data_IF_633493893470
#
_entry.id   IF_633493893470
#
_cell.length_a   1.000
_cell.length_b   1.000
_cell.length_c   1.000
_cell.angle_alpha   90.00
_cell.angle_beta   90.00
_cell.angle_gamma   90.00
#
_symmetry.space_group_name_H-M   'P 1'
#
loop_
_entity.id
_entity.type
_entity.pdbx_description
1 polymer ?
#
# COMPACT_ATOMS: atom_id res chain seq x y z
N UNK A 1 -22.11 -1.85 26.09
CA UNK A 1 -20.78 -2.69 25.79
C UNK A 1 -19.71 -1.78 26.04
N UNK A 2 -18.87 -2.53 26.69
CA UNK A 2 -17.62 -2.45 27.74
C UNK A 2 -16.42 -1.85 26.62
N UNK A 3 -15.90 -0.73 26.59
CA UNK A 3 -14.68 -0.79 25.81
C UNK A 3 -14.02 -1.01 26.37
N UNK A 4 -13.27 -2.39 26.45
CA UNK A 4 -12.06 -2.36 27.68
C UNK A 4 -10.25 -2.12 26.76
N UNK A 5 -10.46 -1.65 25.83
CA UNK A 5 -9.25 -1.54 25.27
C UNK A 5 -9.06 -0.25 25.29
N UNK A 6 -9.52 1.29 25.88
CA UNK A 6 -8.89 2.69 26.36
C UNK A 6 -8.50 3.22 24.83
N UNK A 7 -7.34 3.97 24.71
CA UNK A 7 -6.35 4.70 24.19
C UNK A 7 -5.35 3.65 23.17
N UNK A 8 -5.08 2.62 23.56
CA UNK A 8 -4.64 1.85 22.68
C UNK A 8 -5.13 0.95 21.55
N UNK A 9 -5.04 1.35 20.97
CA UNK A 9 -5.68 1.06 19.43
C UNK A 9 -4.66 1.24 18.63
N UNK A 10 -4.18 -0.09 18.11
CA UNK A 10 -3.25 0.00 16.69
C UNK A 10 -2.06 0.09 17.49
N UNK A 11 -1.08 0.39 16.65
CA UNK A 11 0.41 0.97 16.76
C UNK A 11 0.32 1.28 18.46
N UNK A 12 -0.32 1.89 19.13
CA UNK A 12 -0.12 2.66 20.43
C UNK A 12 0.20 1.20 20.84
N UNK A 13 -0.41 0.59 21.26
CA UNK A 13 -0.65 -0.70 21.93
C UNK A 13 0.97 -2.01 21.61
N UNK A 14 1.67 -1.61 20.04
CA UNK A 14 2.46 -2.37 19.66
C UNK A 14 4.11 -1.77 19.90
N UNK A 15 4.18 -0.30 20.17
CA UNK A 15 5.28 0.80 20.72
C UNK A 15 5.48 0.11 21.92
N UNK A 16 4.53 -0.08 22.65
CA UNK A 16 4.45 -0.83 23.87
C UNK A 16 5.67 -2.10 24.47
N UNK A 17 5.90 -2.76 23.11
CA UNK A 17 6.70 -3.86 22.96
C UNK A 17 7.83 -4.20 22.74
N UNK A 18 9.32 -4.03 23.25
CA UNK A 18 10.47 -4.17 22.56
C UNK A 18 10.43 -4.22 21.13
N UNK A 19 11.33 -3.68 20.75
CA UNK A 19 11.65 -3.55 19.15
C UNK A 19 11.76 -4.65 18.24
N UNK A 20 12.35 -5.26 19.16
CA UNK A 20 12.92 -7.08 18.72
C UNK A 20 11.59 -8.17 18.85
N UNK A 21 10.35 -7.42 19.52
CA UNK A 21 9.32 -8.56 19.68
C UNK A 21 8.46 -7.77 18.42
N UNK A 22 8.12 -7.11 17.82
CA UNK A 22 7.02 -5.88 16.88
C UNK A 22 7.99 -6.18 15.95
N UNK A 23 7.99 -7.51 15.41
CA UNK A 23 8.29 -8.50 13.90
C UNK A 23 6.93 -9.08 13.86
N UNK A 24 6.47 -8.26 12.74
CA UNK A 24 5.05 -8.80 12.12
C UNK A 24 5.49 -9.93 11.18
N UNK A 25 5.23 -10.74 11.55
CA UNK A 25 5.72 -11.99 11.10
C UNK A 25 4.86 -12.60 9.47
N UNK A 26 4.87 -11.44 8.61
CA UNK A 26 3.87 -11.90 7.31
C UNK A 26 5.20 -11.41 6.24
N UNK A 27 4.63 -12.73 5.69
CA UNK A 27 5.48 -12.85 4.09
C UNK A 27 4.54 -12.31 3.06
N UNK A 28 5.04 -12.20 2.00
CA UNK A 28 4.60 -11.42 0.83
C UNK A 28 5.16 -11.96 -0.48
N UNK A 29 4.18 -12.70 -1.40
CA UNK A 29 4.26 -13.20 -2.37
C UNK A 29 3.52 -13.08 -3.56
N UNK A 30 3.95 -13.39 -5.08
CA UNK A 30 2.95 -13.27 -6.25
C UNK A 30 2.09 -11.82 -6.30
N UNK A 31 3.11 -10.95 -6.32
CA UNK A 31 2.60 -9.52 -6.67
C UNK A 31 2.12 -9.40 -8.28
N UNK A 32 0.56 -9.06 -8.33
CA UNK A 32 0.26 -9.51 -9.64
C UNK A 32 -0.65 -7.77 -9.37
N UNK A 33 -0.05 -7.00 -10.69
CA UNK A 33 -1.61 -5.79 -10.87
C UNK A 33 -2.08 -5.96 -12.62
N UNK A 34 -3.32 -5.92 -12.19
CA UNK A 34 -4.34 -5.86 -13.34
C UNK A 34 -4.78 -5.14 -13.38
N UNK A 35 -4.37 -4.00 -14.89
CA UNK A 35 -5.71 -2.98 -15.10
C UNK A 35 -7.03 -3.19 -15.28
N UNK A 36 -8.06 -2.35 -14.94
CA UNK A 36 -9.35 -2.95 -14.70
C UNK A 36 -10.10 -2.20 -15.37
N UNK A 37 -9.62 -0.37 -15.63
CA UNK A 37 -9.79 0.48 -16.74
C UNK A 37 -8.43 1.17 -17.19
N UNK A 38 -8.72 2.08 -18.30
CA UNK A 38 -7.39 3.24 -18.11
C UNK A 38 -6.89 3.84 -16.90
N UNK A 39 -7.46 4.18 -16.27
CA UNK A 39 -7.26 4.60 -15.23
C UNK A 39 -7.11 4.02 -14.04
N UNK A 40 -7.62 2.58 -13.67
CA UNK A 40 -7.81 1.94 -12.32
C UNK A 40 -7.22 0.57 -12.59
N UNK A 41 -6.50 0.11 -11.49
CA UNK A 41 -5.80 -0.89 -11.35
C UNK A 41 -6.24 -1.80 -9.87
N UNK A 42 -6.37 -3.44 -10.22
CA UNK A 42 -6.54 -4.16 -9.28
C UNK A 42 -4.77 -4.72 -8.55
N UNK A 43 -4.39 -4.03 -7.15
CA UNK A 43 -3.13 -4.71 -7.09
C UNK A 43 -3.86 -6.01 -6.34
N UNK A 44 -3.14 -7.13 -6.67
CA UNK A 44 -3.43 -8.78 -5.43
C UNK A 44 -2.05 -8.74 -4.96
N UNK A 45 -2.34 -9.28 -4.13
CA UNK A 45 -0.88 -10.06 -3.55
C UNK A 45 -1.17 -10.92 -2.40
N UNK A 46 -0.42 -12.63 -2.35
CA UNK A 46 -0.72 -12.86 -1.17
C UNK A 46 -0.11 -13.14 -0.11
N UNK A 47 -0.45 -12.60 0.65
CA UNK A 47 0.08 -12.24 2.17
C UNK A 47 0.13 -13.67 2.81
N UNK A 48 0.88 -14.19 3.82
CA UNK A 48 1.10 -15.61 4.72
C UNK A 48 1.29 -15.02 6.19
N UNK A 49 1.01 -15.24 7.24
CA UNK A 49 0.87 -15.09 8.20
C UNK A 49 1.97 -16.59 9.15
N UNK A 50 3.36 -16.29 8.75
CA UNK A 50 4.26 -17.00 9.11
C UNK A 50 4.66 -16.94 10.63
N UNK A 51 3.76 -16.57 11.62
CA UNK A 51 3.90 -16.24 13.18
C UNK A 51 3.24 -17.38 13.79
N UNK A 52 3.42 -17.48 14.95
CA UNK A 52 2.71 -18.35 15.65
C UNK A 52 1.52 -17.98 16.44
N UNK A 53 0.90 -16.83 16.24
CA UNK A 53 -0.18 -16.40 16.57
C UNK A 53 -1.16 -15.78 15.74
N UNK A 54 -2.69 -15.78 16.02
CA UNK A 54 -3.44 -15.21 14.55
C UNK A 54 -3.00 -13.16 14.67
N UNK A 55 -2.96 -13.00 13.98
CA UNK A 55 -2.17 -11.88 13.58
C UNK A 55 -3.11 -10.65 12.55
N UNK A 56 -3.34 -9.45 12.45
CA UNK A 56 -3.82 -8.30 11.68
C UNK A 56 -2.67 -7.81 10.92
N UNK A 57 -2.82 -7.92 9.81
CA UNK A 57 -1.95 -6.78 9.07
C UNK A 57 -2.26 -5.61 7.97
N UNK A 58 -1.67 -4.23 7.89
CA UNK A 58 -2.26 -3.77 7.06
C UNK A 58 -1.35 -3.55 5.51
N UNK A 59 -1.75 -3.82 4.68
CA UNK A 59 -1.35 -4.20 3.37
C UNK A 59 -1.10 -3.09 2.54
N UNK A 60 -0.54 -2.11 2.63
CA UNK A 60 -0.13 -0.56 1.87
C UNK A 60 0.53 -0.89 0.74
N UNK A 61 -0.21 -0.04 -0.63
CA UNK A 61 0.56 0.00 -1.83
C UNK A 61 0.58 1.33 -1.57
N UNK A 62 1.94 1.56 -2.92
CA UNK A 62 2.59 2.90 -3.16
C UNK A 62 2.71 3.21 -4.45
N UNK A 63 2.53 4.34 -5.09
CA UNK A 63 3.38 4.24 -6.16
C UNK A 63 4.11 5.76 -6.27
N UNK A 64 4.86 5.58 -6.71
CA UNK A 64 5.64 6.34 -7.25
C UNK A 64 6.05 6.78 -8.50
N UNK A 65 6.19 8.11 -9.63
CA UNK A 65 6.51 8.35 -10.79
C UNK A 65 8.29 7.49 -10.86
N UNK A 66 8.75 6.56 -11.67
CA UNK A 66 9.99 5.93 -11.63
C UNK A 66 11.27 6.89 -12.54
N UNK A 67 10.44 8.04 -12.78
CA UNK A 67 11.22 9.23 -12.91
C UNK A 67 11.34 10.41 -11.99
N UNK A 68 12.23 10.45 -11.53
CA UNK A 68 12.16 11.72 -10.45
C UNK A 68 11.67 12.84 -10.91
N UNK A 69 10.34 13.67 -10.55
CA UNK A 69 10.38 15.26 -10.22
C UNK A 69 10.58 15.87 -9.40
N UNK A 70 11.60 16.97 -9.20
CA UNK A 70 11.97 17.53 -8.34
C UNK A 70 11.04 17.61 -6.93
N UNK A 71 9.84 18.25 -7.46
CA UNK A 71 8.64 18.67 -7.19
C UNK A 71 7.71 17.81 -6.44
N UNK A 72 7.68 15.81 -7.20
CA UNK A 72 6.71 15.45 -6.58
C UNK A 72 7.27 14.43 -5.21
N UNK A 73 6.48 13.51 -4.34
CA UNK A 73 7.20 12.52 -3.20
C UNK A 73 7.62 11.58 -4.25
N UNK A 74 8.92 10.93 -3.35
CA UNK A 74 9.16 9.87 -4.39
C UNK A 74 8.42 8.39 -4.36
N UNK A 75 7.31 8.43 -3.59
CA UNK A 75 6.37 7.61 -3.48
C UNK A 75 5.01 8.31 -2.71
N UNK A 76 3.90 8.01 -3.17
CA UNK A 76 2.69 8.45 -1.77
C UNK A 76 1.83 6.84 -1.94
N UNK A 77 1.22 6.69 -0.37
CA UNK A 77 0.06 5.51 -0.16
C UNK A 77 -0.70 5.89 -0.99
N UNK A 78 -0.92 4.67 -2.06
CA UNK A 78 -2.34 4.89 -3.28
C UNK A 78 -3.28 4.41 -2.46
N UNK A 79 -2.97 3.19 -1.88
CA UNK A 79 -3.93 2.31 -0.94
C UNK A 79 -3.81 1.32 0.01
N UNK A 80 -4.58 0.92 1.41
CA UNK A 80 -4.29 -0.27 1.79
C UNK A 80 -5.48 -0.92 2.15
N UNK A 81 -5.14 -2.49 2.14
CA UNK A 81 -6.26 -3.30 3.15
C UNK A 81 -6.14 -3.99 4.45
N UNK A 82 -6.52 -3.84 5.23
CA UNK A 82 -6.34 -4.58 6.28
C UNK A 82 -6.79 -6.27 6.18
N UNK A 83 -6.06 -7.34 6.83
CA UNK A 83 -5.91 -8.58 6.15
C UNK A 83 -5.99 -9.44 8.26
N UNK A 84 -6.54 -9.87 8.68
CA UNK A 84 -6.45 -11.10 9.74
C UNK A 84 -6.01 -12.01 9.71
N UNK A 85 -5.25 -13.16 10.13
CA UNK A 85 -4.99 -14.07 9.33
C UNK A 85 -4.85 -15.11 10.60
N UNK A 86 -4.80 -16.23 10.49
CA UNK A 86 -4.40 -17.38 11.33
C UNK A 86 -2.88 -17.84 11.38
N UNK A 87 -2.37 -18.51 12.04
CA UNK A 87 -0.90 -18.85 12.03
C UNK A 87 -0.76 -19.78 10.78
N UNK A 88 -0.35 -19.89 9.82
CA UNK A 88 0.45 -20.25 8.81
C UNK A 88 -0.42 -20.09 7.49
N UNK A 89 -1.88 -19.15 7.64
CA UNK A 89 -2.96 -19.25 6.66
C UNK A 89 -2.05 -18.02 5.68
N UNK A 90 -2.69 -18.16 4.44
CA UNK A 90 -2.53 -17.10 3.59
C UNK A 90 -4.06 -17.42 3.17
N UNK A 91 -3.73 -15.41 2.30
CA UNK A 91 -5.15 -14.75 1.73
C UNK A 91 -4.45 -14.04 0.13
N UNK A 92 -5.21 -13.97 -0.42
CA UNK A 92 -4.79 -12.59 -1.67
C UNK A 92 -5.40 -11.48 -1.73
N UNK A 93 -5.06 -10.75 -1.14
CA UNK A 93 -5.27 -9.27 -0.57
C UNK A 93 -5.44 -7.90 -2.05
N UNK A 94 -6.63 -7.79 -1.96
CA UNK A 94 -6.89 -6.52 -3.44
C UNK A 94 -7.27 -5.56 -3.05
N UNK A 95 -6.23 -4.71 -3.34
CA UNK A 95 -6.15 -3.16 -3.43
C UNK A 95 -6.50 -2.25 -4.79
N UNK A 96 -8.06 -1.85 -4.63
CA UNK A 96 -8.38 -0.91 -5.99
C UNK A 96 -7.65 0.31 -5.66
N UNK A 97 -7.31 0.56 -6.69
CA UNK A 97 -6.06 2.04 -7.29
C UNK A 97 -7.12 2.76 -8.08
N UNK A 98 -6.92 4.26 -7.89
CA UNK A 98 -7.59 5.22 -8.83
C UNK A 98 -6.21 6.35 -9.19
N UNK A 99 -6.27 6.63 -10.87
CA UNK A 99 -5.26 7.29 -10.89
C UNK A 99 -6.02 8.80 -10.45
N UNK A 100 -6.55 9.25 -9.92
CA UNK A 100 -7.27 10.36 -9.74
C UNK A 100 -6.64 10.69 -8.15
N UNK A 101 -6.29 9.24 -7.06
CA UNK A 101 -6.12 9.15 -5.78
C UNK A 101 -4.83 9.92 -5.96
N UNK A 102 -3.71 9.66 -7.07
CA UNK A 102 -2.30 10.15 -7.05
C UNK A 102 -2.57 11.02 -8.08
N UNK A 103 -3.61 11.79 -8.44
CA UNK A 103 -3.21 13.05 -9.12
C UNK A 103 -2.89 14.37 -8.08
N UNK A 104 -1.83 15.32 -8.77
CA UNK A 104 -0.99 16.50 -8.64
C UNK A 104 -1.81 17.77 -8.96
N UNK A 105 -1.90 18.78 -8.13
CA UNK A 105 -2.43 19.95 -8.68
C UNK A 105 -1.82 20.70 -9.12
N UNK A 106 -2.10 20.80 -10.33
CA UNK A 106 -1.26 21.80 -11.28
C UNK A 106 -1.73 23.13 -11.35
N UNK A 107 -1.06 23.95 -10.60
CA UNK A 107 -1.41 25.90 -10.87
C UNK A 107 -1.23 26.31 -12.07
N UNK A 108 -1.22 25.83 -13.12
CA UNK A 108 -1.21 26.36 -14.64
C UNK A 108 -2.18 26.01 -15.24
N UNK A 109 -2.65 24.77 -15.01
CA UNK A 109 -3.73 23.84 -15.52
C UNK A 109 -5.40 24.46 -14.45
N UNK A 110 -5.23 24.86 -13.59
CA UNK A 110 -5.81 24.82 -12.20
C UNK A 110 -6.91 23.89 -12.21
N UNK A 111 -6.06 22.41 -12.13
CA UNK A 111 -6.92 21.03 -12.33
C UNK A 111 -5.99 20.38 -11.84
N UNK A 112 -6.53 18.92 -11.45
CA UNK A 112 -5.57 17.95 -10.93
C UNK A 112 -5.19 17.25 -11.91
N UNK A 113 -3.64 17.04 -11.84
CA UNK A 113 -3.44 16.12 -13.31
C UNK A 113 -2.77 14.96 -12.46
N UNK A 114 -2.64 14.16 -13.27
CA UNK A 114 -1.73 12.60 -13.53
C UNK A 114 -0.59 12.86 -14.74
N UNK A 115 0.52 13.32 -14.41
CA UNK A 115 1.45 13.49 -15.64
C UNK A 115 1.46 11.70 -16.23
N UNK A 116 1.54 11.55 -17.37
CA UNK A 116 1.93 10.69 -17.87
C UNK A 116 3.36 10.28 -18.02
N UNK A 117 4.04 8.44 -17.35
CA UNK A 117 4.86 8.07 -17.80
C UNK A 117 5.39 6.51 -16.55
N UNK A 118 6.39 6.22 -16.29
CA UNK A 118 6.49 5.35 -15.92
C UNK A 118 6.07 4.93 -14.13
N UNK A 119 5.53 4.32 -13.76
CA UNK A 119 5.14 4.09 -12.04
C UNK A 119 5.47 3.12 -11.94
N UNK A 120 6.33 2.95 -10.69
CA UNK A 120 6.19 1.74 -10.19
C UNK A 120 5.29 1.90 -8.92
N UNK A 121 4.77 0.83 -9.08
CA UNK A 121 3.47 0.20 -7.88
C UNK A 121 4.37 -0.87 -6.89
N UNK A 122 4.34 -0.64 -5.60
CA UNK A 122 5.03 -1.19 -4.65
C UNK A 122 4.25 -1.50 -3.55
N UNK A 123 4.55 -3.03 -3.03
CA UNK A 123 4.00 -3.18 -2.13
C UNK A 123 4.56 -3.79 -0.38
N UNK A 124 4.38 -2.23 0.53
CA UNK A 124 5.18 -2.61 1.68
C UNK A 124 5.01 -3.31 2.32
N UNK A 125 5.70 -4.02 4.06
CA UNK A 125 5.27 -3.93 5.04
C UNK A 125 4.69 -2.76 6.09
N UNK A 126 5.94 -1.12 5.27
CA UNK A 126 5.73 -0.31 5.89
C UNK A 126 5.87 0.55 4.60
N UNK A 127 6.28 2.23 4.91
CA UNK A 127 7.06 3.08 3.72
C UNK A 127 8.36 2.81 3.63
N UNK A 128 9.03 2.48 4.79
CA UNK A 128 10.16 2.18 4.48
C UNK A 128 10.87 0.80 3.88
N UNK A 129 10.09 -0.35 4.36
CA UNK A 129 10.58 -1.89 3.73
C UNK A 129 9.28 -2.05 2.87
N UNK A 130 9.83 -1.73 1.87
CA UNK A 130 9.36 -2.41 0.36
C UNK A 130 9.50 -3.74 0.03
N UNK A 131 8.37 -4.53 -0.24
CA UNK A 131 8.71 -6.08 -0.23
C UNK A 131 8.81 -6.61 -1.89
N UNK A 132 7.67 -5.89 -2.42
CA UNK A 132 7.50 -6.46 -4.26
C UNK A 132 7.43 -5.14 -4.87
N UNK A 133 7.69 -4.90 -6.18
CA UNK A 133 7.33 -3.85 -7.10
C UNK A 133 7.58 -3.72 -8.47
N UNK A 134 6.49 -3.50 -9.10
CA UNK A 134 5.93 -3.76 -10.70
C UNK A 134 6.43 -2.36 -11.33
N UNK A 135 6.49 -1.99 -12.12
CA UNK A 135 6.62 -0.93 -13.18
C UNK A 135 5.47 -1.20 -14.33
N UNK A 136 4.88 0.09 -14.55
CA UNK A 136 3.63 0.14 -15.38
C UNK A 136 3.84 1.75 -15.81
N UNK A 137 3.34 1.46 -17.16
CA UNK A 137 3.28 2.71 -17.43
C UNK A 137 1.74 3.27 -17.43
N UNK A 138 1.71 4.52 -17.41
CA UNK A 138 0.34 5.08 -17.00
C UNK A 138 0.10 6.66 -18.00
N UNK A 139 -0.99 6.57 -18.19
CA UNK A 139 -1.46 7.75 -19.19
C UNK A 139 -1.91 8.98 -18.77
N UNK A 140 -1.57 10.05 -19.41
CA UNK A 140 -1.51 11.52 -18.52
C UNK A 140 -3.05 11.47 -18.49
N UNK A 141 -3.70 12.31 -17.36
CA UNK A 141 -4.98 12.69 -17.03
C UNK A 141 -5.36 13.99 -16.96
N UNK A 142 -6.39 14.12 -16.64
CA UNK A 142 -6.99 15.71 -15.64
C UNK A 142 -8.57 15.17 -15.54
N UNK A 143 -8.21 15.95 -14.57
CA UNK A 143 -9.86 16.02 -13.35
C UNK A 143 -9.78 17.45 -12.87
#
# INVERSE_FOLDING_TARGET
VNYAEGILIGYRHFDTLPADKVNLPFGYSDLVISPTSEDCWTVSIKVTNTGSLEGAIAVPVYMGNSTRQPETPIKTLAGFKKQTLAPGASAVVEVLLQAHEFSAWSEKEQEWVVDGGEYNFSVGRNAADLVESKKLSVESQSY
#
